data_IF_989531116680
#
_entry.id   IF_989531116680
#
_cell.length_a   1.000
_cell.length_b   1.000
_cell.length_c   1.000
_cell.angle_alpha   90.00
_cell.angle_beta   90.00
_cell.angle_gamma   90.00
#
_symmetry.space_group_name_H-M   'P 1'
#
loop_
_entity.id
_entity.type
_entity.pdbx_description
1 polymer ?
#
# COMPACT_ATOMS: atom_id res chain seq x y z
N UNK A 1 1.38 -8.99 18.15
CA UNK A 1 2.31 -7.87 19.05
C UNK A 1 1.45 -6.74 18.03
N UNK A 2 1.49 -5.62 18.75
CA UNK A 2 1.06 -4.08 18.74
C UNK A 2 1.91 -3.46 18.30
N UNK A 3 2.38 -3.86 17.12
CA UNK A 3 3.95 -2.87 16.64
C UNK A 3 3.53 -1.65 15.58
N UNK A 4 3.94 -0.93 15.91
CA UNK A 4 3.65 1.06 14.96
C UNK A 4 4.66 0.95 14.46
N UNK A 5 4.65 0.93 13.17
CA UNK A 5 5.80 0.86 12.10
C UNK A 5 6.21 2.21 11.63
N UNK A 6 7.49 2.43 11.56
CA UNK A 6 7.48 3.74 10.64
C UNK A 6 7.64 3.70 8.90
N UNK A 7 7.60 4.73 8.56
CA UNK A 7 7.19 5.12 7.05
C UNK A 7 8.26 3.95 6.17
N UNK A 8 9.53 3.71 6.96
CA UNK A 8 10.83 3.52 6.20
C UNK A 8 10.81 2.11 6.24
N UNK A 9 10.25 1.47 7.98
CA UNK A 9 9.91 0.26 7.89
C UNK A 9 9.10 -0.45 6.97
N UNK A 10 8.16 0.11 6.65
CA UNK A 10 6.72 -0.03 5.95
C UNK A 10 8.07 -0.12 4.34
N UNK A 11 8.40 0.87 4.22
CA UNK A 11 9.14 1.02 2.40
C UNK A 11 9.88 -0.98 2.58
N UNK A 12 11.06 -0.98 3.99
CA UNK A 12 12.03 -2.14 3.68
C UNK A 12 11.45 -3.14 3.12
N UNK A 13 10.30 -3.47 4.23
CA UNK A 13 9.60 -4.92 4.24
C UNK A 13 9.13 -5.24 2.92
N UNK A 14 8.14 -4.46 2.21
CA UNK A 14 7.91 -4.23 1.15
C UNK A 14 8.13 -4.25 -0.32
N UNK A 15 9.59 -3.55 -0.29
CA UNK A 15 10.48 -3.47 -1.21
C UNK A 15 10.46 -4.77 -2.12
N UNK A 16 11.02 -6.02 -1.62
CA UNK A 16 10.97 -7.30 -2.53
C UNK A 16 9.97 -7.76 -3.21
N UNK A 17 8.72 -7.43 -2.09
CA UNK A 17 7.46 -7.98 -2.48
C UNK A 17 6.84 -7.57 -3.94
N UNK A 18 6.99 -6.17 -3.73
CA UNK A 18 6.80 -5.14 -5.22
C UNK A 18 7.55 -5.08 -6.45
N UNK A 19 9.09 -5.53 -5.85
CA UNK A 19 9.79 -5.74 -6.91
C UNK A 19 9.57 -7.27 -7.52
N UNK A 20 8.94 -7.97 -7.17
CA UNK A 20 9.21 -8.98 -7.84
C UNK A 20 7.06 -9.10 -8.42
N UNK A 21 6.82 -8.21 -8.61
CA UNK A 21 5.32 -8.07 -9.15
C UNK A 21 5.04 -6.99 -10.18
N UNK A 22 4.23 -7.02 -10.71
CA UNK A 22 3.66 -6.07 -11.82
C UNK A 22 3.52 -4.33 -11.06
N UNK A 23 3.89 -4.45 -10.39
CA UNK A 23 3.67 -3.35 -9.42
C UNK A 23 4.54 -1.91 -9.94
N UNK A 24 4.12 -1.11 -10.40
CA UNK A 24 4.66 0.19 -10.89
C UNK A 24 4.46 1.16 -9.81
N UNK A 25 4.12 1.40 -9.18
CA UNK A 25 3.98 2.34 -7.43
C UNK A 25 3.03 2.01 -6.66
N UNK A 26 3.51 1.91 -5.37
CA UNK A 26 2.80 2.13 -4.31
C UNK A 26 2.48 3.12 -3.42
N UNK A 27 1.39 3.56 -2.40
CA UNK A 27 1.28 4.66 -2.27
C UNK A 27 0.63 4.24 -0.73
N UNK A 28 1.45 5.01 0.21
CA UNK A 28 0.67 4.85 1.51
C UNK A 28 0.03 5.84 1.92
N UNK A 29 -1.75 5.57 2.29
CA UNK A 29 -2.35 6.58 3.03
C UNK A 29 -2.88 6.57 4.13
N UNK A 30 -3.94 7.00 4.50
CA UNK A 30 -4.38 7.05 5.73
C UNK A 30 -3.79 7.17 7.45
N UNK A 31 -3.75 6.68 8.50
CA UNK A 31 -3.45 6.97 9.40
C UNK A 31 -1.62 6.69 9.48
N UNK A 32 -1.45 5.72 9.24
CA UNK A 32 0.13 5.89 8.84
C UNK A 32 1.13 6.92 8.16
N UNK A 33 0.19 7.25 6.71
CA UNK A 33 0.95 8.61 6.07
C UNK A 33 1.23 9.59 6.86
N UNK A 34 0.09 10.31 8.11
CA UNK A 34 -0.28 11.09 8.73
C UNK A 34 0.88 11.18 10.06
N UNK A 35 1.39 10.39 10.12
CA UNK A 35 1.61 10.00 11.67
C UNK A 35 0.60 9.55 12.37
N UNK A 36 -0.70 9.40 12.06
CA UNK A 36 -1.55 9.45 13.53
C UNK A 36 -1.41 7.73 14.13
N UNK A 37 -1.02 6.84 13.19
CA UNK A 37 -1.40 5.46 13.54
C UNK A 37 -1.11 5.01 15.19
N UNK A 38 -2.11 4.07 15.33
CA UNK A 38 -1.70 3.54 16.50
C UNK A 38 -1.49 1.93 16.15
N UNK A 39 -2.05 1.33 17.85
CA UNK A 39 -1.54 -0.27 17.79
C UNK A 39 -2.65 -1.06 16.79
N UNK A 40 -3.77 -0.60 16.68
CA UNK A 40 -4.87 -0.82 16.22
C UNK A 40 -5.48 0.19 14.65
N UNK A 41 -4.39 0.76 14.19
CA UNK A 41 -4.99 1.16 12.78
C UNK A 41 -4.62 0.35 11.79
N UNK A 42 -5.55 0.52 10.57
CA UNK A 42 -4.62 -0.43 9.44
C UNK A 42 -3.67 0.25 8.71
N UNK A 43 -3.41 -0.42 7.55
CA UNK A 43 -2.02 0.30 6.68
C UNK A 43 -3.20 0.21 5.41
N UNK A 44 -2.81 1.48 5.16
CA UNK A 44 -3.57 1.54 3.72
C UNK A 44 -2.68 1.81 2.54
N UNK A 45 -2.91 1.26 1.83
CA UNK A 45 -2.39 1.01 0.33
C UNK A 45 -2.36 0.93 -0.92
N UNK A 46 -2.30 2.11 -1.63
CA UNK A 46 -2.79 1.44 -3.32
C UNK A 46 -1.84 1.59 -3.88
N UNK A 47 -1.79 0.46 -5.25
CA UNK A 47 -1.03 -0.03 -5.73
C UNK A 47 -0.89 0.44 -7.05
N UNK A 48 -0.17 0.88 -7.59
CA UNK A 48 -0.74 1.14 -9.38
C UNK A 48 0.05 -0.17 -10.28
N UNK A 49 -0.71 -0.67 -11.14
CA UNK A 49 -0.20 -1.53 -12.03
C UNK A 49 -0.55 -1.62 -13.45
N UNK A 50 -1.02 -0.44 -13.63
CA UNK A 50 -1.65 -0.27 -14.44
C UNK A 50 -2.78 -1.06 -15.15
N UNK A 51 -3.28 -1.71 -13.79
CA UNK A 51 -4.31 -2.58 -13.79
C UNK A 51 -4.35 -4.00 -14.50
N UNK A 52 -2.94 -4.55 -14.25
CA UNK A 52 -2.37 -5.88 -14.75
C UNK A 52 -2.86 -7.11 -13.67
N UNK A 53 -2.99 -6.19 -12.51
CA UNK A 53 -2.47 -7.05 -10.81
C UNK A 53 -4.42 -7.11 -10.64
N UNK A 54 -4.63 -7.96 -10.80
CA UNK A 54 -6.29 -8.71 -10.86
C UNK A 54 -6.32 -9.84 -10.43
N UNK A 55 -7.64 -10.24 -9.69
CA UNK A 55 -8.38 -11.56 -8.74
C UNK A 55 -7.25 -12.15 -8.13
N UNK A 56 -6.81 -13.46 -8.50
CA UNK A 56 -5.49 -14.62 -7.73
C UNK A 56 -4.61 -13.56 -7.52
N UNK A 57 -3.57 -12.91 -8.42
CA UNK A 57 -2.32 -12.39 -7.91
C UNK A 57 -2.70 -10.93 -7.73
N UNK A 58 -3.58 -10.15 -7.63
CA UNK A 58 -4.17 -9.32 -6.86
C UNK A 58 -4.14 -9.64 -5.18
N UNK A 59 -4.49 -10.87 -4.92
CA UNK A 59 -4.99 -11.49 -3.29
C UNK A 59 -3.52 -12.04 -2.91
N UNK A 60 -3.08 -12.76 -3.92
CA UNK A 60 -1.63 -12.96 -3.80
C UNK A 60 -0.68 -12.12 -3.19
N UNK A 61 -0.46 -10.78 -3.94
CA UNK A 61 -0.02 -9.55 -2.92
C UNK A 61 -0.11 -9.42 -1.79
N UNK A 62 -1.57 -9.11 -1.26
CA UNK A 62 -2.51 -8.88 -0.40
C UNK A 62 -2.04 -10.17 0.74
N UNK A 63 -1.84 -10.98 0.42
CA UNK A 63 -1.06 -11.89 1.23
C UNK A 63 0.27 -11.85 2.00
N UNK A 64 1.18 -11.43 0.90
CA UNK A 64 2.53 -10.92 1.29
C UNK A 64 2.46 -10.06 1.68
N UNK A 65 1.43 -8.95 1.55
CA UNK A 65 2.18 -7.85 2.81
C UNK A 65 1.32 -7.89 4.10
N UNK A 66 0.31 -8.65 4.25
CA UNK A 66 -0.14 -9.27 5.25
C UNK A 66 0.69 -9.82 6.41
N UNK A 67 1.76 -10.94 5.79
CA UNK A 67 2.59 -11.59 5.93
C UNK A 67 4.23 -10.51 6.49
N UNK A 68 4.20 -10.11 6.03
CA UNK A 68 5.17 -9.04 5.78
C UNK A 68 5.32 -7.86 7.17
N UNK A 69 4.15 -7.56 7.32
CA UNK A 69 3.69 -7.01 8.24
C UNK A 69 3.07 -7.25 9.42
N UNK A 70 2.41 -8.70 9.33
CA UNK A 70 1.56 -8.88 10.34
C UNK A 70 0.81 -7.78 11.04
N UNK A 71 -0.03 -7.18 10.03
CA UNK A 71 -0.67 -6.29 10.28
C UNK A 71 -2.48 -6.71 9.28
N UNK A 72 -3.42 -6.26 9.79
CA UNK A 72 -4.44 -5.73 8.38
C UNK A 72 -4.42 -4.71 8.11
N UNK A 73 -4.48 -5.27 6.43
CA UNK A 73 -3.67 -4.10 5.18
C UNK A 73 -5.23 -3.87 4.09
N UNK A 74 -5.75 -2.61 4.34
CA UNK A 74 -6.20 -2.21 3.41
C UNK A 74 -5.53 -2.07 1.93
N UNK A 75 -5.59 -2.86 1.06
CA UNK A 75 -4.91 -2.93 0.05
C UNK A 75 -5.83 -2.59 -1.84
N UNK A 76 -5.65 -1.64 -2.56
CA UNK A 76 -6.58 -1.60 -3.40
C UNK A 76 -5.57 -1.10 -4.34
N UNK A 77 -6.05 -1.30 -6.23
CA UNK A 77 -5.16 -1.33 -7.39
C UNK A 77 -5.76 0.22 -7.58
N UNK A 78 -5.47 1.05 -8.35
CA UNK A 78 -5.38 2.29 -8.91
C UNK A 78 -6.27 2.58 -9.63
N UNK A 79 -6.67 0.91 -10.04
CA UNK A 79 -7.24 1.27 -11.52
C UNK A 79 -8.73 0.89 -11.17
N UNK A 80 -9.52 0.82 -9.81
CA UNK A 80 -10.39 0.42 -9.81
C UNK A 80 -11.29 1.32 -8.38
N UNK A 81 -10.03 2.32 -8.27
CA UNK A 81 -10.78 3.65 -7.77
C UNK A 81 -10.69 5.17 -8.63
N UNK A 82 -12.23 5.28 -8.71
CA UNK A 82 -12.47 6.72 -9.09
C UNK A 82 -11.87 7.53 -8.93
N UNK A 83 -11.74 8.55 -10.18
CA UNK A 83 -10.46 9.64 -10.15
C UNK A 83 -10.87 10.85 -9.03
N UNK A 84 -12.26 11.11 -9.03
CA UNK A 84 -12.58 12.18 -8.39
C UNK A 84 -13.40 11.52 -6.99
N UNK A 85 -12.79 10.24 -6.44
CA UNK A 85 -13.51 9.39 -5.03
C UNK A 85 -12.60 10.15 -4.15
N UNK A 86 -13.50 10.17 -2.81
CA UNK A 86 -12.58 10.77 -1.40
C UNK A 86 -11.22 10.00 -1.11
N UNK A 87 -11.49 8.66 -1.43
CA UNK A 87 -10.28 8.09 -1.27
C UNK A 87 -8.80 8.86 -2.13
N UNK A 88 -9.70 8.68 -3.30
CA UNK A 88 -8.43 9.79 -4.34
C UNK A 88 -7.64 10.56 -3.94
N UNK A 89 -9.10 11.84 -3.30
CA UNK A 89 -8.45 12.80 -3.18
C UNK A 89 -7.54 12.88 -1.42
N UNK A 90 -7.80 11.84 -0.88
CA UNK A 90 -6.86 11.82 0.03
C UNK A 90 -5.21 11.43 -0.20
N UNK A 91 -5.13 10.35 -1.04
CA UNK A 91 -4.04 10.28 -1.78
C UNK A 91 -3.37 11.14 -2.20
N UNK A 92 -4.26 12.35 -3.23
CA UNK A 92 -3.40 13.00 -3.77
C UNK A 92 -3.34 14.16 -3.04
N UNK A 93 -3.61 14.43 -1.47
CA UNK A 93 -3.41 15.43 -0.60
C UNK A 93 -2.09 14.84 0.35
N UNK A 94 -2.33 13.23 0.85
CA UNK A 94 -1.23 13.14 2.03
C UNK A 94 -0.81 11.77 1.97
N UNK A 95 -1.02 11.14 0.63
CA UNK A 95 -0.39 9.77 0.54
C UNK A 95 0.94 10.06 0.24
N UNK A 96 1.95 8.94 0.73
CA UNK A 96 3.40 8.87 0.66
C UNK A 96 3.77 7.53 -0.53
N UNK A 97 4.54 8.10 -1.46
CA UNK A 97 4.89 7.11 -1.85
C UNK A 97 5.68 6.07 -1.44
N UNK A 98 5.68 4.69 -1.31
CA UNK A 98 6.95 3.78 -0.42
C UNK A 98 7.23 2.96 -1.61
N UNK A 99 6.97 2.99 -2.43
CA UNK A 99 7.71 2.19 -3.74
C UNK A 99 7.26 2.88 -4.88
N UNK A 100 8.24 3.03 -5.91
CA UNK A 100 8.58 3.09 -7.08
C UNK A 100 9.68 2.36 -8.36
N UNK A 101 8.79 1.86 -9.55
CA UNK A 101 10.06 1.27 -10.45
C UNK A 101 10.80 1.91 -10.82
N UNK A 102 12.22 1.98 -11.09
CA UNK A 102 12.93 2.25 -11.89
C UNK A 102 13.14 1.91 -13.31
N UNK A 103 13.39 3.04 -13.89
CA UNK A 103 13.27 1.86 -15.29
C UNK A 103 14.84 2.46 -15.87
#
# INVERSE_FOLDING_TARGET
>A
MDKIYQIEEIKEKLHDIFLSTEVHRAILFGSYAKGEADSNSDVDIIIDSKGQLRGLKFYGILEDVVSALDKKIDLFEMSEIRPESPIMEEIKQEGVVIYERQR
#
